data_IF_714868469870
#
_entry.id   IF_714868469870
#
_cell.length_a   1.000
_cell.length_b   1.000
_cell.length_c   1.000
_cell.angle_alpha   90.00
_cell.angle_beta   90.00
_cell.angle_gamma   90.00
#
_symmetry.space_group_name_H-M   'P 1'
#
loop_
_entity.id
_entity.type
_entity.pdbx_description
1 polymer ?
#
# COMPACT_ATOMS: atom_id res chain seq x y z
N UNK A 1 11.60 1.51 -24.16
CA UNK A 1 10.32 2.39 -23.89
C UNK A 1 10.91 3.19 -23.03
N UNK A 2 10.00 4.77 -23.22
CA UNK A 2 10.06 5.57 -22.27
C UNK A 2 9.01 5.43 -20.71
N UNK A 3 9.34 5.64 -19.42
CA UNK A 3 8.79 5.02 -18.21
C UNK A 3 6.94 5.79 -18.22
N UNK A 4 6.99 6.80 -19.05
CA UNK A 4 5.29 7.38 -19.41
C UNK A 4 4.95 6.55 -20.80
N UNK A 5 5.59 6.50 -21.56
CA UNK A 5 4.96 5.06 -22.07
C UNK A 5 4.34 4.31 -22.01
N UNK A 6 5.29 3.52 -20.99
CA UNK A 6 4.90 1.98 -20.06
C UNK A 6 4.11 2.14 -19.19
N UNK A 7 3.98 3.31 -18.10
CA UNK A 7 2.60 3.97 -17.52
C UNK A 7 1.37 3.98 -18.30
N UNK A 8 1.51 4.56 -19.33
CA UNK A 8 0.31 4.75 -20.63
C UNK A 8 -0.14 3.50 -21.15
N UNK A 9 0.08 2.64 -21.48
CA UNK A 9 0.47 1.16 -21.61
C UNK A 9 -0.23 0.35 -20.78
N UNK A 10 0.10 0.72 -18.98
CA UNK A 10 -0.53 -0.12 -17.99
C UNK A 10 -1.51 0.62 -17.30
N UNK A 11 -1.64 1.72 -17.39
CA UNK A 11 -3.31 1.95 -17.05
C UNK A 11 -4.17 1.30 -18.12
N UNK A 12 -4.01 1.17 -19.37
CA UNK A 12 -4.72 0.72 -19.91
C UNK A 12 -5.95 -0.94 -19.69
N UNK A 13 -5.18 -1.48 -18.84
CA UNK A 13 -5.35 -2.94 -18.52
C UNK A 13 -5.77 -2.60 -17.55
N UNK A 14 -7.63 -2.85 -17.23
CA UNK A 14 -8.29 -3.12 -15.78
C UNK A 14 -8.07 -4.23 -15.04
N UNK A 15 -7.48 -3.40 -14.07
CA UNK A 15 -6.83 -4.73 -12.91
C UNK A 15 -7.39 -4.24 -11.54
N UNK A 16 -8.73 -4.10 -11.79
CA UNK A 16 -9.28 -3.77 -9.97
C UNK A 16 -9.27 -4.99 -9.31
N UNK A 17 -9.21 -5.00 -7.91
CA UNK A 17 -8.86 -5.92 -7.25
C UNK A 17 -10.78 -6.14 -6.54
N UNK A 18 -10.88 -7.34 -5.67
CA UNK A 18 -12.90 -7.35 -5.18
C UNK A 18 -12.30 -7.94 -3.87
N UNK A 19 -12.53 -7.18 -2.79
CA UNK A 19 -12.67 -6.89 -1.56
C UNK A 19 -13.45 -8.58 -1.63
N UNK A 20 -14.22 -8.61 -1.73
CA UNK A 20 -15.37 -9.88 -1.53
C UNK A 20 -15.06 -10.93 -2.29
N UNK A 21 -13.65 -11.36 -2.69
CA UNK A 21 -12.95 -12.39 -3.24
C UNK A 21 -12.54 -12.85 -2.05
N UNK A 22 -12.34 -14.30 -1.55
CA UNK A 22 -11.53 -15.55 -0.59
C UNK A 22 -10.61 -15.70 -2.27
N UNK A 23 -10.47 -15.17 -3.07
CA UNK A 23 -9.46 -16.32 -3.94
C UNK A 23 -8.10 -15.18 -4.09
N UNK A 24 -7.22 -15.70 -4.42
CA UNK A 24 -5.81 -14.61 -4.85
C UNK A 24 -5.37 -15.45 -6.53
N UNK A 25 -5.61 -14.48 -7.81
CA UNK A 25 -5.96 -13.11 -7.25
C UNK A 25 -7.79 -12.87 -6.88
N UNK A 26 -7.78 -12.41 -6.33
CA UNK A 26 -9.02 -11.85 -5.97
C UNK A 26 -10.33 -11.39 -7.35
N UNK A 27 -9.36 -11.22 -8.35
CA UNK A 27 -10.03 -10.79 -9.69
C UNK A 27 -8.90 -11.70 -10.85
N UNK A 28 -9.96 -12.50 -11.63
CA UNK A 28 -9.00 -13.01 -12.97
C UNK A 28 -8.71 -11.73 -14.06
N UNK A 29 -8.90 -10.43 -14.02
CA UNK A 29 -8.58 -9.66 -14.95
C UNK A 29 -7.37 -9.04 -14.55
N UNK A 30 -6.86 -9.21 -13.18
CA UNK A 30 -5.18 -9.27 -13.50
C UNK A 30 -3.83 -9.90 -14.11
N UNK A 31 -4.72 -10.94 -14.16
CA UNK A 31 -3.38 -11.82 -15.26
C UNK A 31 -3.17 -10.73 -16.61
N UNK A 32 -4.22 -10.11 -17.11
CA UNK A 32 -3.99 -9.50 -18.61
C UNK A 32 -2.91 -8.47 -18.52
N UNK A 33 -2.48 -7.75 -17.57
CA UNK A 33 -1.55 -7.01 -17.01
C UNK A 33 -0.35 -7.95 -16.57
N UNK A 34 -0.43 -8.94 -15.93
CA UNK A 34 0.57 -10.02 -15.31
C UNK A 34 1.27 -10.77 -16.70
N UNK A 35 0.55 -11.09 -17.76
CA UNK A 35 1.23 -11.93 -18.85
C UNK A 35 1.70 -10.93 -19.76
N UNK A 36 1.55 -9.62 -19.33
CA UNK A 36 2.42 -8.53 -20.42
C UNK A 36 3.61 -8.41 -19.92
N UNK A 37 3.09 -8.25 -18.59
CA UNK A 37 5.26 -8.34 -17.63
C UNK A 37 5.49 -9.44 -18.08
N UNK A 38 4.97 -10.48 -17.65
CA UNK A 38 5.88 -11.66 -18.00
C UNK A 38 6.52 -11.79 -19.78
N UNK A 39 6.13 -11.38 -20.50
CA UNK A 39 6.25 -11.45 -22.11
C UNK A 39 7.88 -10.46 -22.30
N UNK A 40 7.40 -9.30 -21.17
CA UNK A 40 8.32 -7.74 -21.31
C UNK A 40 9.48 -8.58 -20.46
N UNK A 41 9.36 -8.63 -19.75
CA UNK A 41 10.46 -9.54 -19.04
C UNK A 41 11.29 -10.47 -19.59
N UNK A 42 10.71 -11.52 -20.66
CA UNK A 42 11.54 -12.65 -20.98
C UNK A 42 11.96 -11.56 -22.39
N UNK A 43 11.38 -10.72 -23.18
CA UNK A 43 12.00 -10.04 -24.04
C UNK A 43 13.20 -8.98 -23.47
N UNK A 44 13.12 -8.36 -22.47
CA UNK A 44 14.29 -8.25 -21.82
C UNK A 44 15.71 -8.80 -21.72
N UNK A 45 15.18 -10.25 -21.63
CA UNK A 45 16.11 -11.18 -21.74
C UNK A 45 16.48 -11.72 -20.15
N UNK A 46 15.57 -11.49 -19.47
CA UNK A 46 15.49 -12.10 -17.67
C UNK A 46 15.76 -13.55 -17.83
N UNK A 47 16.15 -14.11 -16.90
CA UNK A 47 16.32 -15.39 -16.18
C UNK A 47 14.91 -15.68 -15.48
N UNK A 48 14.76 -16.91 -14.88
CA UNK A 48 13.85 -17.73 -13.78
C UNK A 48 12.22 -16.83 -13.99
N UNK A 49 11.71 -15.86 -15.10
CA UNK A 49 11.05 -15.82 -15.64
C UNK A 49 9.79 -16.16 -15.39
N UNK A 50 8.67 -16.02 -14.73
CA UNK A 50 7.41 -17.14 -14.56
C UNK A 50 6.23 -15.97 -13.78
N UNK A 51 5.24 -16.40 -14.31
CA UNK A 51 3.33 -16.41 -14.21
C UNK A 51 2.90 -17.34 -13.47
N UNK A 52 2.88 -16.88 -12.05
CA UNK A 52 1.92 -18.02 -10.91
C UNK A 52 1.10 -17.98 -11.67
N UNK A 53 0.18 -19.34 -11.22
CA UNK A 53 -1.36 -19.95 -11.15
C UNK A 53 -1.81 -18.81 -10.21
N UNK A 54 -1.22 -18.00 -9.17
CA UNK A 54 -2.12 -17.00 -8.14
C UNK A 54 -1.77 -15.49 -8.83
N UNK A 55 -1.61 -15.46 -9.75
CA UNK A 55 -1.10 -14.25 -10.60
C UNK A 55 0.13 -13.29 -10.12
N UNK A 56 1.33 -13.97 -9.53
CA UNK A 56 2.48 -13.41 -9.24
C UNK A 56 3.58 -13.68 -10.46
N UNK A 57 4.31 -12.49 -10.54
CA UNK A 57 5.31 -12.45 -11.78
C UNK A 57 6.41 -12.26 -10.99
N UNK A 58 7.08 -13.19 -11.23
CA UNK A 58 8.40 -13.09 -10.96
C UNK A 58 9.86 -13.24 -12.37
N UNK A 59 10.64 -12.16 -12.07
CA UNK A 59 12.23 -12.56 -13.12
C UNK A 59 12.84 -12.02 -12.02
N UNK A 60 14.17 -12.53 -12.97
CA UNK A 60 16.03 -12.37 -12.53
C UNK A 60 16.35 -12.17 -13.83
N UNK A 61 17.24 -10.73 -13.50
CA UNK A 61 18.32 -10.11 -14.14
C UNK A 61 19.42 -11.05 -13.30
N UNK A 62 20.61 -11.95 -14.18
CA UNK A 62 21.24 -12.65 -12.99
C UNK A 62 22.65 -11.51 -13.18
N UNK A 63 23.17 -11.75 -11.71
CA UNK A 63 24.44 -10.79 -11.62
C UNK A 63 25.77 -10.76 -13.02
N UNK A 64 26.27 -9.38 -13.13
CA UNK A 64 26.88 -9.25 -14.16
C UNK A 64 28.24 -10.35 -13.64
N UNK A 65 28.97 -10.35 -14.65
CA UNK A 65 30.35 -11.87 -14.97
C UNK A 65 31.77 -10.98 -13.48
N UNK A 66 31.47 -11.66 -12.50
CA UNK A 66 32.39 -11.25 -10.94
C UNK A 66 31.37 -10.67 -10.26
N UNK A 67 29.96 -9.99 -10.49
CA UNK A 67 29.77 -9.79 -8.98
C UNK A 67 28.62 -10.47 -8.45
N UNK A 68 28.83 -12.03 -8.46
CA UNK A 68 27.78 -12.99 -8.11
C UNK A 68 28.09 -13.21 -6.77
N UNK A 69 28.82 -12.58 -6.32
CA UNK A 69 29.17 -12.67 -4.80
C UNK A 69 28.83 -11.60 -4.07
N UNK A 70 28.20 -10.61 -4.88
CA UNK A 70 27.32 -9.43 -4.18
C UNK A 70 26.04 -9.35 -3.91
N UNK A 71 25.44 -9.12 -2.93
CA UNK A 71 23.68 -9.06 -2.34
C UNK A 71 23.09 -8.68 -3.14
N UNK A 72 21.73 -10.04 -3.09
CA UNK A 72 20.62 -10.00 -4.51
C UNK A 72 19.96 -8.48 -3.46
N UNK A 73 19.34 -7.85 -4.88
CA UNK A 73 18.48 -6.72 -4.58
C UNK A 73 17.33 -7.32 -4.95
N UNK A 74 15.82 -7.17 -4.75
CA UNK A 74 15.05 -6.88 -5.25
C UNK A 74 13.76 -5.57 -5.34
N UNK A 75 12.95 -5.74 -6.53
CA UNK A 75 12.21 -4.47 -6.23
C UNK A 75 10.69 -5.09 -7.05
N UNK A 76 9.56 -4.60 -6.39
CA UNK A 76 8.60 -5.21 -6.21
C UNK A 76 7.28 -3.60 -6.18
N UNK A 77 6.22 -4.20 -7.18
CA UNK A 77 5.38 -3.50 -7.11
C UNK A 77 4.13 -4.48 -7.33
N UNK A 78 2.92 -3.62 -7.11
CA UNK A 78 1.27 -4.31 -7.07
C UNK A 78 0.84 -4.50 -8.35
N UNK A 79 0.09 -4.93 -8.99
CA UNK A 79 -0.45 -4.62 -10.69
C UNK A 79 -2.03 -4.08 -10.59
N UNK A 80 -2.47 -4.41 -9.14
CA UNK A 80 -4.14 -4.42 -8.89
C UNK A 80 -4.45 -2.74 -8.82
N UNK A 81 -5.74 -2.43 -8.75
CA UNK A 81 -6.02 -0.76 -8.65
C UNK A 81 -7.09 -1.21 -7.41
N UNK A 82 -7.23 -0.20 -6.37
CA UNK A 82 -7.94 0.12 -5.55
C UNK A 82 -9.40 0.09 -5.63
N UNK A 83 -10.56 -0.96 -5.32
CA UNK A 83 -11.64 -0.76 -5.88
C UNK A 83 -12.79 0.45 -5.39
N UNK A 84 -11.84 1.13 -4.43
CA UNK A 84 -12.63 2.66 -4.16
C UNK A 84 -13.61 3.27 -5.16
N UNK A 85 -12.80 3.50 -6.92
CA UNK A 85 -13.12 4.19 -7.82
C UNK A 85 -12.84 2.90 -8.98
N UNK A 86 -13.67 3.40 -10.16
CA UNK A 86 -13.11 2.81 -11.19
C UNK A 86 -12.11 2.53 -11.85
N UNK A 87 -11.57 1.76 -12.58
CA UNK A 87 -10.52 1.66 -12.95
C UNK A 87 -10.56 0.96 -14.17
N UNK A 88 -11.57 0.74 -14.75
CA UNK A 88 -12.12 0.77 -16.11
C UNK A 88 -12.11 1.79 -17.20
N UNK A 89 -11.35 1.46 -18.33
CA UNK A 89 -11.53 1.99 -19.87
C UNK A 89 -10.91 3.54 -19.05
N UNK A 90 -9.45 3.86 -18.65
CA UNK A 90 -8.86 4.91 -18.04
C UNK A 90 -8.54 5.83 -19.45
N UNK A 91 -8.67 7.39 -19.11
CA UNK A 91 -8.67 7.78 -20.25
C UNK A 91 -7.22 8.99 -19.59
N UNK A 92 -5.69 8.36 -19.58
CA UNK A 92 -5.24 9.88 -19.09
C UNK A 92 -5.02 11.23 -19.41
N UNK A 93 -4.97 12.28 -19.36
CA UNK A 93 -4.81 13.24 -19.68
C UNK A 93 -3.25 13.69 -19.34
N UNK A 94 -2.21 14.09 -20.26
CA UNK A 94 -1.00 14.74 -20.47
C UNK A 94 -1.10 16.32 -20.60
N UNK A 95 -0.56 16.49 -19.23
CA UNK A 95 -0.22 18.42 -19.48
C UNK A 95 1.18 18.95 -19.33
N UNK A 96 1.68 18.81 -20.20
CA UNK A 96 3.05 19.39 -21.12
C UNK A 96 3.60 20.93 -20.09
N UNK A 97 4.31 20.86 -19.82
CA UNK A 97 5.05 22.42 -19.08
C UNK A 97 3.67 23.02 -18.10
N UNK A 98 3.15 21.85 -17.08
CA UNK A 98 2.21 22.38 -16.23
C UNK A 98 2.34 23.52 -16.04
N UNK A 99 1.44 24.73 -15.66
CA UNK A 99 1.98 25.86 -15.08
C UNK A 99 1.66 25.50 -13.40
N UNK A 100 0.71 24.98 -12.60
CA UNK A 100 1.02 24.96 -11.32
C UNK A 100 -0.67 25.38 -11.13
N UNK A 101 -1.19 25.36 -12.23
CA UNK A 101 -2.82 25.78 -11.70
C UNK A 101 -4.07 24.62 -11.28
N UNK A 102 -4.52 25.10 -11.01
CA UNK A 102 -6.21 24.22 -11.33
C UNK A 102 -6.16 23.85 -12.57
N UNK A 103 -6.44 22.11 -12.90
CA UNK A 103 -6.39 21.50 -13.71
C UNK A 103 -7.78 20.97 -14.23
N UNK A 104 -8.46 21.61 -14.94
CA UNK A 104 -9.80 20.55 -15.56
C UNK A 104 -10.04 19.22 -15.88
N UNK A 105 -10.50 18.48 -14.96
CA UNK A 105 -10.61 16.37 -15.79
C UNK A 105 -11.79 16.47 -16.63
N UNK A 106 -11.68 16.60 -17.72
CA UNK A 106 -12.26 17.13 -19.15
C UNK A 106 -13.75 15.78 -19.28
N UNK A 107 -13.58 14.43 -18.20
CA UNK A 107 -14.66 13.42 -18.50
C UNK A 107 -15.81 13.75 -17.48
N UNK A 108 -15.55 14.20 -16.07
CA UNK A 108 -16.20 15.06 -15.20
C UNK A 108 -16.59 16.30 -15.12
N UNK A 109 -15.76 16.68 -15.74
CA UNK A 109 -16.13 18.51 -15.42
C UNK A 109 -15.65 19.04 -14.25
N UNK A 110 -15.00 18.31 -13.48
CA UNK A 110 -14.56 18.48 -12.14
C UNK A 110 -13.10 19.34 -12.01
N UNK A 111 -13.04 19.71 -11.02
CA UNK A 111 -11.51 20.04 -11.01
C UNK A 111 -10.19 19.77 -10.40
N UNK A 112 -9.18 19.30 -10.39
CA UNK A 112 -7.88 18.95 -9.63
C UNK A 112 -7.35 20.53 -8.95
N UNK A 113 -7.65 20.44 -7.84
CA UNK A 113 -7.31 21.92 -7.30
C UNK A 113 -6.34 21.65 -5.90
N UNK A 114 -5.60 23.33 -6.84
CA UNK A 114 -4.12 23.11 -5.84
C UNK A 114 -4.74 23.78 -4.35
N UNK A 115 -5.65 23.96 -3.97
CA UNK A 115 -6.06 24.20 -2.87
C UNK A 115 -6.19 23.18 -2.30
N UNK A 116 -6.41 22.08 -2.62
CA UNK A 116 -7.12 20.11 -1.94
C UNK A 116 -5.49 19.57 -2.05
N UNK A 117 -4.82 19.60 -3.20
CA UNK A 117 -3.49 18.98 -3.53
C UNK A 117 -2.20 20.09 -3.80
N UNK A 118 -1.84 20.80 -2.54
CA UNK A 118 -0.53 22.00 -2.66
C UNK A 118 0.73 21.20 -3.00
N UNK A 119 0.68 20.01 -3.48
CA UNK A 119 1.69 19.67 -3.95
C UNK A 119 2.12 19.83 -5.98
N UNK A 120 1.02 19.96 -6.20
CA UNK A 120 0.77 20.52 -7.88
C UNK A 120 1.31 21.90 -7.88
N UNK A 121 1.65 22.83 -6.84
CA UNK A 121 2.24 23.54 -6.95
C UNK A 121 3.74 23.49 -7.81
N UNK A 122 4.68 22.19 -6.85
CA UNK A 122 5.94 21.90 -6.82
C UNK A 122 6.35 21.30 -8.31
N UNK A 123 5.07 20.71 -9.09
CA UNK A 123 4.75 20.15 -9.85
C UNK A 123 4.86 21.10 -11.33
N UNK A 124 5.13 22.64 -11.32
CA UNK A 124 5.07 23.40 -12.09
C UNK A 124 6.22 23.34 -13.04
N UNK A 125 6.25 23.45 -14.10
CA UNK A 125 6.91 23.16 -15.39
C UNK A 125 7.21 21.74 -15.74
N UNK A 126 6.73 20.55 -14.86
CA UNK A 126 7.03 19.34 -15.74
C UNK A 126 5.53 18.56 -16.75
N UNK A 127 5.60 17.74 -16.86
CA UNK A 127 4.83 16.94 -17.92
C UNK A 127 3.54 16.53 -16.62
N UNK A 128 3.05 16.84 -16.15
CA UNK A 128 1.73 16.05 -15.30
C UNK A 128 0.41 15.13 -16.37
N UNK A 129 0.77 13.42 -15.78
CA UNK A 129 -0.48 13.09 -16.05
C UNK A 129 -1.18 12.89 -14.82
N UNK A 130 -2.64 13.26 -15.49
CA UNK A 130 -4.22 13.08 -14.76
C UNK A 130 -5.05 11.85 -15.40
N UNK A 131 -5.82 11.67 -14.22
CA UNK A 131 -7.01 10.99 -15.11
C UNK A 131 -7.92 12.02 -15.88
N UNK A 132 -9.07 11.87 -16.34
CA UNK A 132 -10.28 12.46 -17.04
C UNK A 132 -11.14 12.88 -15.99
N UNK A 133 -11.31 12.21 -14.63
CA UNK A 133 -12.13 12.19 -13.85
C UNK A 133 -13.12 11.39 -13.69
N UNK A 134 -13.24 10.26 -14.46
CA UNK A 134 -14.31 9.62 -14.44
C UNK A 134 -13.57 8.18 -14.11
N UNK A 135 -12.73 7.70 -14.04
CA UNK A 135 -11.80 6.76 -13.44
C UNK A 135 -10.56 7.21 -12.74
N UNK A 136 -10.27 6.14 -11.21
CA UNK A 136 -9.02 6.73 -11.06
C UNK A 136 -7.66 6.42 -12.09
N UNK A 137 -6.65 7.49 -12.20
CA UNK A 137 -5.53 6.57 -12.85
C UNK A 137 -4.86 5.27 -12.69
N UNK A 138 -4.83 5.08 -11.79
CA UNK A 138 -4.15 3.58 -11.75
C UNK A 138 -2.23 3.45 -11.52
N UNK A 139 -1.82 5.20 -11.69
CA UNK A 139 -0.64 5.38 -10.70
C UNK A 139 -0.06 4.83 -9.81
N UNK A 140 -0.91 4.31 -8.85
CA UNK A 140 -0.90 3.37 -7.70
C UNK A 140 -1.84 2.36 -8.09
N UNK A 141 -0.43 0.98 -8.38
CA UNK A 141 1.05 0.88 -8.44
C UNK A 141 1.53 0.88 -9.51
N UNK A 142 0.71 1.17 -11.00
CA UNK A 142 1.08 0.90 -12.20
C UNK A 142 2.45 1.77 -12.79
N UNK A 143 2.63 2.83 -11.76
CA UNK A 143 3.73 3.98 -11.96
C UNK A 143 5.13 2.87 -11.31
N UNK A 144 5.13 2.21 -10.19
CA UNK A 144 5.95 1.31 -9.54
C UNK A 144 6.46 0.12 -10.89
N UNK A 145 5.27 -0.58 -11.24
CA UNK A 145 5.58 -1.38 -12.08
C UNK A 145 6.60 -0.78 -13.39
N UNK A 146 6.10 0.75 -13.82
CA UNK A 146 6.44 1.21 -14.98
C UNK A 146 7.76 1.70 -14.66
N UNK A 147 8.12 1.94 -13.83
CA UNK A 147 10.00 2.56 -13.32
C UNK A 147 10.61 1.21 -13.12
N UNK A 148 10.17 0.24 -12.34
CA UNK A 148 10.79 -1.28 -12.50
C UNK A 148 11.41 -1.57 -13.75
N UNK A 149 10.22 -1.87 -14.62
CA UNK A 149 10.90 -2.36 -15.98
C UNK A 149 11.59 -1.27 -16.66
N UNK A 150 11.25 -0.02 -16.29
CA UNK A 150 12.14 1.03 -17.28
C UNK A 150 13.61 1.11 -16.81
N UNK A 151 13.92 0.73 -15.38
CA UNK A 151 15.04 0.77 -14.63
C UNK A 151 16.14 -0.25 -15.20
N UNK A 152 15.44 -1.69 -15.65
CA UNK A 152 16.12 -3.12 -15.95
C UNK A 152 16.18 -2.61 -17.38
N UNK A 153 15.36 -2.13 -18.07
CA UNK A 153 15.64 -1.82 -19.73
C UNK A 153 17.13 -1.29 -19.52
N UNK A 154 17.07 0.21 -19.00
CA UNK A 154 18.32 0.61 -18.96
C UNK A 154 19.32 0.40 -18.09
N UNK A 155 19.19 -0.29 -17.52
CA UNK A 155 20.67 -1.07 -16.71
C UNK A 155 21.08 -1.72 -17.54
N UNK A 156 20.26 -2.81 -18.08
CA UNK A 156 20.87 -3.73 -19.50
C UNK A 156 21.11 -2.98 -21.05
N UNK A 157 21.02 -2.10 -20.91
CA UNK A 157 21.60 -1.29 -22.34
C UNK A 157 22.88 -0.45 -22.11
N UNK A 158 22.83 0.04 -20.61
CA UNK A 158 24.07 0.69 -19.96
C UNK A 158 25.18 -0.32 -19.96
N UNK A 159 24.95 -1.66 -19.80
CA UNK A 159 25.85 -2.45 -18.95
C UNK A 159 26.36 -2.06 -17.78
N UNK A 160 25.44 -1.81 -16.86
CA UNK A 160 25.53 -1.37 -15.46
C UNK A 160 26.19 -2.30 -14.82
N UNK A 161 27.36 -2.92 -14.07
CA UNK A 161 28.07 -3.46 -13.34
C UNK A 161 26.37 -3.90 -11.79
N UNK A 162 26.22 -5.12 -12.11
CA UNK A 162 25.33 -5.60 -10.71
C UNK A 162 25.47 -6.81 -10.02
N UNK A 163 24.66 -7.14 -9.05
CA UNK A 163 24.76 -8.25 -8.58
C UNK A 163 23.44 -9.14 -9.19
N UNK A 164 22.85 -9.72 -8.43
CA UNK A 164 21.52 -10.45 -8.68
C UNK A 164 20.15 -9.18 -8.48
N UNK A 165 19.41 -9.05 -9.56
CA UNK A 165 18.31 -8.29 -9.51
C UNK A 165 17.06 -9.30 -9.40
N UNK A 166 16.37 -9.46 -8.71
CA UNK A 166 15.23 -9.70 -8.93
C UNK A 166 14.06 -9.05 -8.68
N UNK A 167 13.07 -9.07 -9.88
CA UNK A 167 11.90 -8.55 -9.56
C UNK A 167 10.61 -9.44 -9.23
N UNK A 168 9.25 -8.30 -8.78
CA UNK A 168 7.90 -9.17 -8.15
C UNK A 168 7.04 -8.41 -8.68
N UNK A 169 6.20 -8.79 -9.23
CA UNK A 169 4.69 -8.05 -9.38
C UNK A 169 3.69 -9.05 -8.69
N UNK A 170 3.25 -8.07 -7.51
CA UNK A 170 2.01 -8.69 -7.22
C UNK A 170 0.57 -8.02 -7.34
N UNK A 171 -0.10 -9.20 -7.36
CA UNK A 171 -1.37 -9.39 -7.13
C UNK A 171 -2.44 -8.76 -6.03
N UNK A 172 -3.43 -7.82 -5.85
CA UNK A 172 -4.56 -8.01 -4.31
C UNK A 172 -3.61 -7.35 -3.56
N UNK A 173 -2.60 -6.34 -3.23
CA UNK A 173 -1.87 -5.63 -2.32
C UNK A 173 -3.09 -4.60 -2.12
N UNK A 174 -4.43 -3.43 -2.91
CA UNK A 174 -5.20 -2.81 -2.55
C UNK A 174 -6.61 -3.65 -1.73
N UNK A 175 -6.58 -4.94 -1.64
CA UNK A 175 -7.51 -5.79 -0.55
C UNK A 175 -6.55 -6.28 0.43
N UNK A 176 -5.40 -6.02 0.27
CA UNK A 176 -3.92 -6.43 2.07
C UNK A 176 -3.83 -7.79 1.93
N UNK A 177 -3.86 -8.33 0.08
CA UNK A 177 -3.56 -10.05 0.26
C UNK A 177 -2.45 -10.00 -0.40
N UNK A 178 -1.63 -8.91 -1.19
CA UNK A 178 -0.49 -9.32 -1.88
C UNK A 178 0.77 -10.18 -1.51
N UNK A 179 1.27 -9.85 0.08
CA UNK A 179 1.60 -10.97 0.13
C UNK A 179 1.49 -12.39 0.44
N UNK A 180 0.36 -12.72 0.84
CA UNK A 180 0.01 -13.91 0.89
C UNK A 180 0.66 -15.16 0.68
N UNK A 181 0.65 -14.87 -0.97
CA UNK A 181 1.64 -16.45 -1.64
C UNK A 181 2.29 -16.04 -1.98
N UNK A 182 3.48 -14.72 -2.07
CA UNK A 182 4.71 -14.23 -2.57
C UNK A 182 5.69 -16.06 -2.22
N UNK A 183 6.29 -16.00 -3.17
CA UNK A 183 7.35 -16.97 -2.60
C UNK A 183 8.58 -16.82 -2.67
N UNK A 184 8.65 -16.76 -1.37
CA UNK A 184 10.27 -16.27 -1.07
C UNK A 184 11.29 -17.29 -1.42
N UNK A 185 11.11 -18.48 -1.57
CA UNK A 185 11.86 -19.80 -1.62
C UNK A 185 12.22 -19.47 -3.03
N UNK A 186 11.51 -18.72 -3.76
CA UNK A 186 11.64 -18.57 -5.43
C UNK A 186 12.36 -17.01 -5.80
N UNK A 187 12.05 -15.82 -5.10
CA UNK A 187 12.49 -15.09 -5.28
C UNK A 187 13.66 -14.46 -4.03
N UNK A 188 15.08 -14.71 -4.52
CA UNK A 188 15.80 -14.84 -3.34
C UNK A 188 16.83 -14.02 -3.34
N UNK A 189 16.04 -12.79 -3.15
CA UNK A 189 16.91 -11.71 -2.86
C UNK A 189 17.36 -11.70 -1.65
N UNK A 190 18.11 -10.70 -1.11
CA UNK A 190 18.89 -10.81 0.76
C UNK A 190 17.83 -9.85 1.06
N UNK A 191 17.40 -8.37 0.38
CA UNK A 191 16.21 -7.38 0.92
C UNK A 191 15.40 -7.12 -0.37
N UNK A 192 14.75 -6.40 -0.19
CA UNK A 192 13.53 -5.47 -1.30
C UNK A 192 13.44 -4.34 -1.27
N UNK A 193 12.77 -3.24 -2.12
CA UNK A 193 11.81 -2.51 -1.61
C UNK A 193 10.45 -2.85 -2.78
N UNK A 194 9.36 -1.97 -2.16
CA UNK A 194 8.41 -1.94 -2.86
C UNK A 194 8.55 -0.80 -3.64
N UNK A 195 8.25 -0.35 -4.78
CA UNK A 195 8.15 0.79 -5.36
C UNK A 195 6.72 1.43 -5.45
N UNK A 196 6.46 1.44 -4.13
CA UNK A 196 5.08 1.96 -3.83
C UNK A 196 4.35 3.02 -2.99
N UNK A 197 5.21 4.45 -2.71
CA UNK A 197 4.95 5.33 -2.16
C UNK A 197 4.64 6.38 -3.02
N UNK A 198 4.53 7.60 -2.21
CA UNK A 198 4.41 8.90 -2.51
C UNK A 198 5.33 9.77 -3.43
N UNK A 199 5.76 10.76 -2.88
CA UNK A 199 6.80 11.48 -3.68
C UNK A 199 8.23 10.58 -3.98
N UNK A 200 8.99 10.86 -4.96
CA UNK A 200 9.75 10.27 -5.67
C UNK A 200 10.93 10.26 -4.66
N UNK A 201 11.50 11.18 -3.51
CA UNK A 201 12.48 11.21 -2.66
C UNK A 201 12.21 10.61 -1.52
N UNK A 202 10.53 10.06 -1.37
CA UNK A 202 10.82 9.12 -0.37
C UNK A 202 10.81 7.49 -0.09
N UNK A 203 11.32 7.53 0.99
CA UNK A 203 11.70 5.99 1.68
C UNK A 203 11.03 6.17 2.87
N UNK A 204 10.49 5.14 3.49
CA UNK A 204 9.11 4.74 4.05
C UNK A 204 9.84 3.63 4.49
N UNK A 205 9.41 2.86 6.05
CA UNK A 205 10.03 2.08 6.79
C UNK A 205 9.45 1.52 8.35
N UNK A 206 8.18 2.71 8.19
CA UNK A 206 7.14 2.37 9.50
C UNK A 206 6.23 2.50 9.24
N UNK A 207 5.45 1.55 9.68
CA UNK A 207 3.67 1.45 9.43
C UNK A 207 3.13 1.48 10.72
N UNK A 208 2.06 1.40 10.32
CA UNK A 208 1.01 0.76 11.77
C UNK A 208 1.00 -0.45 12.28
N UNK A 209 0.56 -0.98 13.18
CA UNK A 209 0.44 -2.01 13.86
C UNK A 209 -1.22 -2.11 13.82
N UNK A 210 -1.56 -3.23 13.32
CA UNK A 210 -3.48 -3.51 12.61
C UNK A 210 -4.00 -4.21 13.53
N UNK A 211 -4.89 -4.40 13.78
CA UNK A 211 -5.82 -5.22 14.08
C UNK A 211 -7.67 -4.64 13.76
N UNK A 212 -8.74 -6.13 13.56
CA UNK A 212 -9.80 -5.71 13.58
C UNK A 212 -10.52 -6.26 14.96
N UNK A 213 -11.40 -5.49 15.03
CA UNK A 213 -12.35 -5.94 16.58
C UNK A 213 -13.72 -5.53 16.29
N UNK A 214 -14.17 -6.87 16.57
CA UNK A 214 -15.78 -6.84 16.21
C UNK A 214 -16.36 -6.99 17.13
N UNK A 215 -17.45 -6.67 17.67
CA UNK A 215 -18.22 -6.59 18.90
C UNK A 215 -19.63 -7.14 18.15
N UNK A 216 -20.12 -8.31 18.76
CA UNK A 216 -21.39 -8.50 18.85
C UNK A 216 -22.09 -8.98 20.07
N UNK A 217 -23.28 -8.19 19.71
CA UNK A 217 -24.07 -7.58 21.28
C UNK A 217 -25.72 -8.43 21.18
N UNK A 218 -25.91 -9.48 22.15
CA UNK A 218 -27.09 -10.10 22.28
C UNK A 218 -28.10 -9.03 23.17
N UNK A 219 -29.21 -8.57 22.85
CA UNK A 219 -30.26 -8.07 23.45
C UNK A 219 -31.40 -9.15 24.21
N UNK A 220 -31.62 -8.87 25.31
CA UNK A 220 -33.30 -9.00 25.72
C UNK A 220 -34.66 -8.73 25.44
N UNK A 221 -35.09 -8.83 24.47
CA UNK A 221 -35.75 -8.26 23.58
C UNK A 221 -37.85 -8.96 24.60
N UNK A 222 -37.83 -7.80 25.12
CA UNK A 222 -39.84 -7.81 25.78
C UNK A 222 -40.44 -6.58 25.36
N UNK A 223 -41.59 -6.93 25.68
CA UNK A 223 -42.88 -5.71 25.50
C UNK A 223 -41.96 -4.55 26.19
N UNK A 224 -42.38 -3.29 25.26
CA UNK A 224 -41.63 -2.05 26.58
C UNK A 224 -42.08 -1.86 27.53
N UNK A 225 -43.86 -1.97 27.67
CA UNK A 225 -44.25 -1.38 28.53
C UNK A 225 -44.27 -2.46 30.30
N UNK A 226 -43.30 -4.02 29.67
CA UNK A 226 -42.87 -4.22 30.75
C UNK A 226 -41.20 -4.38 30.77
N UNK A 227 -40.59 -3.56 30.49
CA UNK A 227 -39.00 -3.69 29.81
C UNK A 227 -37.93 -3.64 31.06
N UNK A 228 -38.87 -2.86 32.00
CA UNK A 228 -37.76 -2.07 33.68
C UNK A 228 -37.46 -3.98 34.21
N UNK A 229 -36.01 -3.40 34.58
CA UNK A 229 -35.18 -4.47 35.25
C UNK A 229 -35.15 -5.91 34.12
N UNK A 230 -35.57 -6.14 32.96
CA UNK A 230 -35.59 -7.33 32.34
C UNK A 230 -35.19 -6.94 30.70
N UNK A 231 -35.63 -5.83 30.30
CA UNK A 231 -34.70 -5.61 28.36
C UNK A 231 -33.49 -5.10 28.77
N UNK A 232 -32.84 -5.51 27.87
CA UNK A 232 -31.48 -5.10 27.01
C UNK A 232 -31.37 -4.73 26.01
N UNK A 233 -31.26 -3.76 25.65
CA UNK A 233 -31.24 -3.25 24.39
C UNK A 233 -30.13 -3.14 23.95
N UNK A 234 -29.52 -4.23 22.56
CA UNK A 234 -28.30 -4.07 22.28
C UNK A 234 -27.98 -3.23 21.62
N UNK A 235 -28.80 -2.43 20.84
CA UNK A 235 -28.03 -1.10 20.15
C UNK A 235 -27.92 -0.11 20.99
N UNK A 236 -27.90 -0.30 22.32
CA UNK A 236 -27.61 0.81 23.18
C UNK A 236 -26.70 0.58 23.88
N UNK A 237 -26.47 -0.47 24.22
CA UNK A 237 -24.95 -1.51 24.34
C UNK A 237 -24.31 -0.71 23.58
N UNK A 238 -24.58 -0.98 22.35
CA UNK A 238 -23.61 -0.79 20.96
C UNK A 238 -23.24 0.71 20.91
N UNK A 239 -23.81 1.83 21.29
CA UNK A 239 -23.98 2.92 21.25
C UNK A 239 -22.91 3.81 22.69
N UNK A 240 -22.69 2.69 23.76
CA UNK A 240 -22.26 2.77 25.20
C UNK A 240 -20.93 2.62 24.72
N UNK A 241 -20.41 1.31 23.87
CA UNK A 241 -18.92 0.96 23.97
C UNK A 241 -18.55 2.13 22.85
N UNK A 242 -19.27 2.35 21.60
CA UNK A 242 -18.93 3.50 21.39
C UNK A 242 -18.35 5.15 21.66
N UNK A 243 -19.73 4.95 22.62
CA UNK A 243 -18.95 6.53 23.62
C UNK A 243 -17.98 6.42 24.64
N UNK A 244 -17.95 5.22 24.94
CA UNK A 244 -16.81 4.97 26.26
C UNK A 244 -15.28 4.74 25.22
N UNK A 245 -15.27 5.32 23.99
CA UNK A 245 -13.62 4.91 23.33
C UNK A 245 -13.54 6.57 23.11
N UNK A 246 -12.01 7.14 23.42
CA UNK A 246 -11.44 8.51 23.26
C UNK A 246 -12.28 9.54 21.88
N UNK A 247 -12.77 10.48 22.03
CA UNK A 247 -13.47 10.83 20.99
C UNK A 247 -12.73 11.45 19.63
N UNK A 248 -11.34 11.91 20.93
CA UNK A 248 -10.28 12.64 19.90
C UNK A 248 -9.04 11.39 19.05
N UNK A 249 -9.30 10.38 19.56
CA UNK A 249 -8.45 9.36 18.69
C UNK A 249 -8.86 8.55 17.66
N UNK A 250 -9.48 9.34 16.89
CA UNK A 250 -10.03 8.75 15.68
C UNK A 250 -9.10 9.40 14.16
N UNK A 251 -9.61 8.66 13.46
CA UNK A 251 -9.18 9.08 11.74
C UNK A 251 -8.72 10.56 11.71
N UNK A 252 -9.76 11.14 11.76
CA UNK A 252 -10.44 12.41 11.42
C UNK A 252 -9.86 13.40 12.51
N UNK A 253 -9.14 13.01 13.86
CA UNK A 253 -8.26 13.69 14.64
C UNK A 253 -6.91 13.65 15.60
N UNK A 254 -6.37 12.31 14.36
CA UNK A 254 -4.92 11.98 14.50
C UNK A 254 -4.13 12.28 13.16
N UNK A 255 -2.43 12.06 13.75
CA UNK A 255 -2.41 12.17 12.63
C UNK A 255 -0.65 11.70 12.96
N UNK A 256 0.01 11.94 11.76
CA UNK A 256 2.04 11.10 12.10
C UNK A 256 1.61 9.77 12.48
N UNK A 257 2.22 9.58 13.55
CA UNK A 257 2.44 8.31 14.45
C UNK A 257 1.07 8.15 15.03
N UNK A 258 0.06 9.13 15.89
CA UNK A 258 -1.19 8.81 16.23
C UNK A 258 -1.73 7.61 16.22
N UNK A 259 -2.26 7.00 16.94
CA UNK A 259 -2.77 5.67 16.58
C UNK A 259 -4.12 6.50 16.70
N UNK A 260 -5.62 5.37 16.09
CA UNK A 260 -6.57 5.76 16.41
C UNK A 260 -7.71 4.16 16.73
N UNK A 261 -8.84 4.77 16.97
CA UNK A 261 -10.08 3.58 17.11
C UNK A 261 -11.32 4.04 15.48
N UNK A 262 -11.30 3.32 14.65
CA UNK A 262 -11.74 3.67 13.59
C UNK A 262 -13.60 2.79 13.73
N UNK A 263 -14.26 3.45 13.99
CA UNK A 263 -16.11 2.58 14.14
C UNK A 263 -16.08 2.65 12.39
N UNK A 264 -15.82 1.40 12.01
CA UNK A 264 -16.22 0.79 10.35
C UNK A 264 -17.86 0.91 9.63
N UNK A 265 -18.12 -0.29 10.71
CA UNK A 265 -19.41 -0.36 11.05
C UNK A 265 -20.47 -0.15 12.39
N UNK A 266 -21.56 0.03 12.39
CA UNK A 266 -22.49 -0.12 13.61
C UNK A 266 -24.08 -0.77 13.22
N UNK A 267 -24.34 -1.89 13.08
CA UNK A 267 -25.98 -1.87 13.20
C UNK A 267 -26.57 -2.82 14.17
N UNK A 268 -27.75 -2.94 13.70
CA UNK A 268 -28.45 -3.34 15.29
C UNK A 268 -29.64 -2.83 15.63
N UNK A 269 -30.69 -4.18 16.45
CA UNK A 269 -32.08 -3.46 16.65
C UNK A 269 -31.98 -3.81 18.42
N UNK A 270 -33.02 -3.78 19.17
CA UNK A 270 -33.22 -4.31 20.44
C UNK A 270 -32.48 -5.69 20.75
N UNK A 271 -32.81 -6.60 20.13
CA UNK A 271 -32.41 -8.18 20.01
C UNK A 271 -30.85 -8.12 20.23
N UNK A 272 -29.95 -7.78 18.63
CA UNK A 272 -29.07 -7.78 18.43
C UNK A 272 -28.03 -6.88 17.93
N UNK A 273 -27.26 -6.24 17.96
CA UNK A 273 -26.17 -5.24 17.41
C UNK A 273 -24.42 -5.88 17.05
N UNK A 274 -23.83 -4.82 15.91
CA UNK A 274 -22.47 -5.74 15.83
C UNK A 274 -22.04 -4.11 15.64
N UNK A 275 -20.61 -4.08 15.97
CA UNK A 275 -20.00 -3.02 15.52
C UNK A 275 -18.54 -3.75 15.03
N UNK A 276 -17.86 -3.12 13.71
CA UNK A 276 -16.65 -2.96 13.20
C UNK A 276 -15.92 -2.27 13.61
N UNK A 277 -14.72 -2.49 13.84
CA UNK A 277 -13.41 -1.49 14.42
C UNK A 277 -12.25 -1.59 13.29
N UNK A 278 -11.14 -0.95 13.25
CA UNK A 278 -10.43 -0.89 12.85
C UNK A 278 -8.94 -0.16 14.21
N UNK A 279 -8.09 -0.58 14.54
CA UNK A 279 -7.64 -0.28 15.32
C UNK A 279 -5.93 -0.05 14.91
N UNK A 280 -5.75 0.83 14.99
CA UNK A 280 -4.27 1.47 14.60
C UNK A 280 -3.07 1.82 15.17
N UNK A 281 -2.17 1.65 15.05
CA UNK A 281 -0.73 2.61 16.09
C UNK A 281 0.48 2.01 16.04
N UNK A 282 1.19 3.37 15.55
CA UNK A 282 2.68 3.01 15.61
C UNK A 282 3.57 2.42 16.14
N UNK A 283 3.14 2.26 17.72
CA UNK A 283 3.68 2.00 18.99
C UNK A 283 3.23 0.66 19.33
N UNK A 284 3.64 -0.29 19.32
CA UNK A 284 3.35 -1.45 19.60
C UNK A 284 2.92 -1.92 20.98
N UNK A 285 3.31 -0.80 21.99
CA UNK A 285 3.19 -1.03 23.60
C UNK A 285 2.13 0.11 23.55
N UNK A 286 1.41 0.86 22.87
CA UNK A 286 0.20 1.76 22.57
C UNK A 286 -0.91 0.96 21.91
N UNK A 287 -0.26 0.57 21.06
CA UNK A 287 -1.04 -0.68 19.93
C UNK A 287 -1.81 -1.27 21.25
N UNK A 288 -1.24 -2.60 22.09
CA UNK A 288 -1.18 -3.69 22.58
C UNK A 288 -2.47 -2.70 23.78
N UNK A 289 -2.35 -1.91 24.65
CA UNK A 289 -3.06 -1.30 24.93
C UNK A 289 -4.55 -0.47 24.90
N UNK A 290 -4.80 -0.18 23.24
CA UNK A 290 -5.50 0.02 22.81
C UNK A 290 -6.38 -1.56 22.23
N UNK A 291 -5.99 -2.22 21.86
CA UNK A 291 -6.56 -3.72 22.75
C UNK A 291 -7.18 -3.96 23.74
N UNK A 292 -6.18 -3.68 24.54
CA UNK A 292 -6.70 -4.18 26.28
C UNK A 292 -7.99 -3.40 26.39
N UNK A 293 -7.84 -1.77 26.22
CA UNK A 293 -8.89 -0.89 25.86
C UNK A 293 -10.63 -2.01 25.85
N UNK A 294 -10.22 -2.29 24.58
CA UNK A 294 -11.87 -2.91 23.63
C UNK A 294 -12.08 -3.97 24.83
N UNK A 295 -11.16 -5.11 25.21
CA UNK A 295 -11.62 -6.12 26.17
C UNK A 295 -11.98 -5.74 27.40
N UNK A 296 -11.38 -4.40 27.99
CA UNK A 296 -11.84 -3.69 29.56
C UNK A 296 -13.17 -4.01 28.79
N UNK A 297 -13.70 -2.96 28.36
CA UNK A 297 -15.12 -2.74 27.23
C UNK A 297 -15.84 -3.83 27.49
N UNK A 298 -15.97 -5.07 26.93
CA UNK A 298 -16.40 -6.39 26.88
C UNK A 298 -16.85 -7.02 28.42
N UNK A 299 -15.59 -6.92 29.12
CA UNK A 299 -15.84 -7.13 30.33
C UNK A 299 -16.34 -5.95 31.48
N UNK A 300 -16.53 -5.23 30.94
CA UNK A 300 -17.29 -3.94 31.74
C UNK A 300 -18.70 -3.83 31.35
N UNK A 301 -18.72 -4.16 30.10
CA UNK A 301 -20.61 -4.44 29.53
C UNK A 301 -21.39 -5.58 29.77
N UNK A 302 -20.61 -6.86 29.82
CA UNK A 302 -21.18 -7.72 30.24
C UNK A 302 -21.29 -8.16 31.90
N UNK A 303 -20.13 -7.02 32.70
CA UNK A 303 -21.01 -6.77 34.14
C UNK A 303 -21.67 -6.37 34.58
N UNK A 304 -21.86 -5.11 33.80
CA UNK A 304 -23.42 -4.53 33.60
C UNK A 304 -24.31 -5.17 33.31
N UNK A 305 -25.15 -5.63 32.37
CA UNK A 305 -25.44 -5.94 31.39
C UNK A 305 -26.15 -7.85 31.34
N UNK A 306 -25.27 -8.24 32.09
CA UNK A 306 -25.16 -9.97 32.22
C UNK A 306 -23.97 -10.89 31.14
N UNK A 307 -23.73 -11.71 31.59
CA UNK A 307 -22.54 -12.81 30.99
C UNK A 307 -23.26 -12.80 29.82
N UNK A 308 -22.08 -12.58 28.52
CA UNK A 308 -22.41 -13.17 27.24
C UNK A 308 -23.52 -12.03 26.88
N UNK A 309 -24.14 -11.22 27.20
CA UNK A 309 -24.25 -9.66 26.78
C UNK A 309 -23.52 -9.61 25.31
N UNK A 310 -22.03 -9.30 25.53
CA UNK A 310 -21.34 -8.77 24.40
C UNK A 310 -20.00 -9.69 24.53
N UNK A 311 -19.63 -10.03 23.15
CA UNK A 311 -18.12 -10.85 23.06
C UNK A 311 -17.62 -10.18 21.95
N UNK A 312 -16.26 -9.77 22.48
CA UNK A 312 -15.61 -9.13 21.35
C UNK A 312 -14.22 -10.30 20.79
N UNK A 313 -14.47 -10.08 19.52
CA UNK A 313 -13.12 -11.06 18.53
C UNK A 313 -11.85 -9.87 18.06
N UNK A 314 -11.15 -10.09 18.14
CA UNK A 314 -9.92 -9.22 17.45
C UNK A 314 -8.96 -9.99 16.76
N UNK A 315 -8.78 -9.40 15.49
CA UNK A 315 -7.98 -10.63 14.43
C UNK A 315 -6.71 -9.46 13.87
N UNK A 316 -5.74 -9.63 14.46
CA UNK A 316 -4.66 -9.62 13.78
C UNK A 316 -4.05 -8.63 12.77
N UNK A 317 -4.13 -7.80 12.19
CA UNK A 317 -3.76 -7.40 10.32
C UNK A 317 -2.61 -7.46 9.86
N UNK A 318 -1.66 -6.60 10.39
CA UNK A 318 0.16 -6.59 10.25
C UNK A 318 0.36 -6.22 11.64
N UNK A 319 1.62 -6.18 11.17
CA UNK A 319 2.89 -5.13 12.10
C UNK A 319 3.60 -4.15 11.65
N UNK A 320 3.77 -3.16 12.11
CA UNK A 320 5.44 -2.08 12.08
C UNK A 320 6.64 -2.93 11.95
N UNK A 321 6.73 -2.73 10.42
CA UNK A 321 8.00 -3.28 9.70
C UNK A 321 9.25 -2.90 10.41
N UNK A 322 8.99 -1.45 11.06
CA UNK A 322 10.36 -1.09 12.05
C UNK A 322 11.24 -1.77 12.50
N UNK A 323 10.64 -2.63 13.22
CA UNK A 323 11.30 -3.71 14.15
C UNK A 323 11.90 -4.74 13.27
N UNK A 324 11.66 -5.16 12.05
CA UNK A 324 12.93 -5.97 11.13
C UNK A 324 13.92 -4.97 10.32
N UNK A 325 13.03 -3.23 9.91
CA UNK A 325 14.33 -2.84 9.51
C UNK A 325 15.43 -2.41 10.23
N UNK A 326 15.28 -2.34 11.94
CA UNK A 326 16.19 -1.40 11.99
C UNK A 326 17.17 -2.89 12.45
N UNK A 327 17.15 -3.41 12.05
CA UNK A 327 18.56 -5.01 12.29
C UNK A 327 18.93 -4.54 10.73
N UNK A 328 18.46 -4.10 9.80
CA UNK A 328 18.79 -3.83 8.16
C UNK A 328 18.88 -2.44 7.87
N UNK A 329 19.00 -1.10 8.90
CA UNK A 329 19.09 0.08 8.62
C UNK A 329 19.85 0.25 7.22
N UNK A 330 21.13 -0.42 7.00
CA UNK A 330 21.87 -0.35 5.57
C UNK A 330 21.02 -0.11 4.33
N UNK A 331 19.82 -0.81 4.19
CA UNK A 331 19.31 -0.65 2.94
C UNK A 331 18.18 0.42 3.11
N UNK A 332 18.08 0.88 4.29
CA UNK A 332 17.67 3.06 4.09
C UNK A 332 18.45 3.53 3.86
N UNK A 333 20.05 3.25 4.21
CA UNK A 333 21.61 4.38 3.83
C UNK A 333 21.15 3.85 2.68
N UNK A 334 21.14 2.83 2.00
CA UNK A 334 21.47 2.93 0.45
C UNK A 334 20.14 3.60 -0.64
N UNK A 335 19.03 3.50 0.39
CA UNK A 335 18.11 3.94 -0.58
C UNK A 335 18.53 5.78 -0.29
N UNK A 336 18.53 6.11 0.86
CA UNK A 336 18.82 7.73 1.45
C UNK A 336 20.01 8.18 0.42
N UNK A 337 20.78 7.02 0.45
CA UNK A 337 22.15 7.93 -0.74
C UNK A 337 21.69 8.01 -2.05
N UNK A 338 20.83 7.18 -2.80
CA UNK A 338 20.62 6.98 -4.09
C UNK A 338 19.49 8.27 -4.03
N UNK A 339 18.96 8.77 -3.22
CA UNK A 339 17.55 9.98 -3.40
C UNK A 339 18.36 11.00 -3.43
N UNK A 340 19.32 11.12 -2.63
CA UNK A 340 20.91 12.29 -2.09
C UNK A 340 21.45 12.68 -3.81
N UNK A 341 21.99 11.54 -4.38
CA UNK A 341 22.42 11.56 -5.63
C UNK A 341 21.82 11.98 -6.79
N UNK A 342 20.76 11.51 -6.68
CA UNK A 342 19.30 12.27 -7.66
C UNK A 342 18.64 13.42 -7.42
N UNK A 343 19.33 14.53 -6.73
CA UNK A 343 19.38 15.52 -5.94
C UNK A 343 18.19 15.84 -5.28
N UNK A 344 17.28 15.03 -4.79
CA UNK A 344 16.95 15.34 -3.79
C UNK A 344 16.76 14.97 -2.30
N UNK A 345 16.62 15.64 -1.23
CA UNK A 345 16.19 15.31 -0.02
C UNK A 345 15.85 14.41 0.22
N UNK A 346 15.86 12.66 0.85
CA UNK A 346 15.14 11.83 1.04
C UNK A 346 14.27 12.10 2.18
N UNK A 347 12.88 11.96 1.78
CA UNK A 347 11.90 11.97 3.15
C UNK A 347 11.46 11.00 3.61
N UNK A 348 11.53 10.36 5.02
CA UNK A 348 10.93 9.57 5.78
C UNK A 348 9.50 9.81 6.12
N UNK A 349 8.40 9.34 6.24
CA UNK A 349 7.46 9.55 6.42
C UNK A 349 6.86 8.03 7.16
N UNK A 350 6.03 7.88 8.27
CA UNK A 350 5.23 6.56 8.68
C UNK A 350 4.27 6.55 7.78
N UNK A 351 3.84 5.40 7.75
CA UNK A 351 2.77 4.86 6.39
C UNK A 351 2.03 5.04 7.21
N UNK A 352 0.60 5.52 7.73
CA UNK A 352 -0.79 5.60 7.95
C UNK A 352 -1.02 4.45 7.59
N UNK A 353 -1.30 3.07 7.13
CA UNK A 353 -1.54 1.91 6.50
C UNK A 353 -0.86 0.39 6.87
N UNK A 354 -1.10 -0.42 5.71
CA UNK A 354 -0.39 -1.63 5.68
C UNK A 354 0.41 -1.32 4.05
N UNK A 355 1.27 -2.16 3.92
CA UNK A 355 2.10 -2.48 2.74
C UNK A 355 2.61 -3.77 2.47
N UNK A 356 2.87 -4.35 1.74
CA UNK A 356 3.50 -5.34 1.14
C UNK A 356 4.87 -5.91 1.69
N UNK A 357 5.06 -4.51 1.26
CA UNK A 357 6.71 -4.79 2.15
C UNK A 357 6.45 -4.78 3.58
N UNK A 358 5.56 -4.29 4.25
CA UNK A 358 5.74 -4.66 5.63
C UNK A 358 5.48 -6.55 6.11
N UNK A 359 4.71 -6.72 5.18
CA UNK A 359 4.35 -8.35 5.21
C UNK A 359 5.87 -8.82 5.01
N UNK A 360 5.84 -8.88 3.78
CA UNK A 360 6.95 -9.17 3.14
C UNK A 360 8.84 -9.28 4.70
N UNK A 361 8.62 -7.78 4.96
CA UNK A 361 9.41 -7.75 6.16
C UNK A 361 9.64 -9.05 7.40
N UNK A 362 8.07 -9.12 7.51
CA UNK A 362 7.74 -10.36 8.81
C UNK A 362 7.64 -11.61 8.20
N UNK A 363 7.74 -11.80 6.61
CA UNK A 363 7.99 -13.30 6.37
C UNK A 363 9.33 -13.52 5.72
N UNK A 364 10.57 -12.47 6.08
CA UNK A 364 12.07 -12.86 6.29
C UNK A 364 12.45 -11.85 5.01
N UNK A 365 12.07 -11.04 4.45
CA UNK A 365 12.67 -10.19 3.31
C UNK A 365 12.09 -8.78 4.00
N UNK A 366 13.48 -8.24 4.53
CA UNK A 366 13.47 -6.29 4.66
C UNK A 366 12.90 -6.02 3.61
N UNK A 367 11.96 -5.36 3.56
CA UNK A 367 11.51 -4.50 2.51
C UNK A 367 10.65 -3.44 2.25
N UNK A 368 11.57 -2.23 2.73
CA UNK A 368 10.78 -0.57 2.80
C UNK A 368 10.35 -0.17 1.49
N UNK A 369 9.78 0.62 1.29
CA UNK A 369 8.94 1.06 0.65
C UNK A 369 9.86 2.59 -0.37
N UNK A 370 10.18 2.74 -1.61
CA UNK A 370 10.33 4.37 -2.26
C UNK A 370 8.91 4.70 -2.72
N UNK A 371 9.20 6.06 -2.77
CA UNK A 371 8.40 6.80 -3.99
C UNK A 371 8.29 6.62 -5.51
N UNK A 372 6.80 6.67 -5.84
CA UNK A 372 7.00 6.55 -7.46
C UNK A 372 7.10 8.15 -7.89
N UNK A 373 6.70 8.77 -6.94
CA UNK A 373 6.02 10.30 -7.91
C UNK A 373 5.04 10.81 -7.77
N UNK A 374 4.02 9.93 -7.51
CA UNK A 374 2.05 9.99 -7.49
C UNK A 374 1.73 10.44 -6.31
N UNK A 375 0.73 10.98 -6.41
CA UNK A 375 -0.10 11.94 -5.80
C UNK A 375 -1.93 11.96 -6.04
N UNK A 376 -2.97 11.54 -4.67
CA UNK A 376 -3.95 11.45 -4.82
C UNK A 376 -4.81 9.99 -5.26
N UNK A 377 -4.21 9.40 -4.62
CA UNK A 377 -4.65 7.63 -4.78
C UNK A 377 -6.01 7.39 -4.44
N UNK A 378 -6.34 6.17 -5.27
CA UNK A 378 -7.62 5.62 -5.12
C UNK A 378 -8.84 6.54 -5.48
N UNK A 379 -8.87 7.48 -6.39
CA UNK A 379 -9.76 8.64 -6.68
C UNK A 379 -9.73 9.31 -8.03
N UNK A 380 -10.30 9.84 -8.35
CA UNK A 380 -10.63 10.89 -9.88
C UNK A 380 -9.51 11.91 -9.88
N UNK A 381 -9.03 12.09 -8.81
CA UNK A 381 -7.80 13.26 -8.55
C UNK A 381 -6.56 12.63 -8.70
N UNK A 382 -6.00 11.47 -8.66
CA UNK A 382 -4.81 10.77 -9.21
C UNK A 382 -4.12 11.57 -10.14
N UNK A 383 -2.93 11.60 -9.53
CA UNK A 383 -2.09 12.31 -10.91
C UNK A 383 -0.13 11.89 -10.30
N UNK A 384 0.40 11.96 -11.62
CA UNK A 384 1.93 11.87 -11.26
C UNK A 384 2.71 12.35 -11.92
N UNK A 385 3.80 13.29 -11.93
CA UNK A 385 4.44 13.51 -13.66
C UNK A 385 5.78 12.66 -13.90
N UNK A 386 5.77 12.85 -15.09
CA UNK A 386 6.63 12.09 -16.00
C UNK A 386 8.41 12.41 -15.07
N UNK A 387 8.95 13.47 -14.71
CA UNK A 387 10.04 13.77 -14.54
C UNK A 387 10.29 13.43 -13.26
N UNK A 388 9.01 12.66 -12.25
CA UNK A 388 9.10 11.91 -10.71
C UNK A 388 9.17 10.76 -11.29
N UNK A 389 8.49 10.08 -12.13
CA UNK A 389 8.75 8.49 -12.32
C UNK A 389 10.22 8.20 -12.98
N UNK A 390 10.73 9.34 -13.95
CA UNK A 390 12.36 9.17 -14.28
C UNK A 390 13.08 9.26 -13.03
N UNK A 391 13.09 10.29 -12.52
CA UNK A 391 14.12 10.51 -11.28
C UNK A 391 13.49 8.75 -10.04
N UNK A 392 12.83 8.47 -10.03
CA UNK A 392 12.32 7.17 -9.15
C UNK A 392 13.08 6.15 -10.11
N UNK A 393 13.12 6.25 -11.65
CA UNK A 393 13.88 4.92 -12.46
C UNK A 393 15.80 5.48 -12.14
N UNK A 394 15.72 6.74 -12.23
CA UNK A 394 17.33 7.04 -11.52
C UNK A 394 17.92 6.32 -10.25
N UNK A 395 16.52 6.73 -8.89
CA UNK A 395 17.17 5.75 -7.75
C UNK A 395 17.36 4.65 -7.91
N UNK A 396 16.15 3.70 -8.45
CA UNK A 396 16.23 2.30 -8.26
C UNK A 396 17.88 2.40 -8.96
N UNK A 397 18.25 2.41 -9.77
CA UNK A 397 19.43 2.62 -11.11
C UNK A 397 20.51 3.11 -9.60
N UNK A 398 20.19 3.81 -9.19
CA UNK A 398 21.42 4.21 -7.65
C UNK A 398 21.85 3.12 -6.72
N UNK A 399 20.58 2.90 -6.44
CA UNK A 399 19.86 1.80 -5.49
C UNK A 399 21.10 0.30 -5.92
N UNK A 400 20.72 0.41 -7.12
CA UNK A 400 21.80 -1.02 -7.64
C UNK A 400 23.25 -1.22 -7.90
N UNK A 401 23.56 0.36 -7.88
CA UNK A 401 25.03 0.66 -8.14
C UNK A 401 25.78 0.60 -6.76
N UNK A 402 24.66 1.67 -5.74
CA UNK A 402 25.18 1.22 -4.10
C UNK A 402 25.06 -0.03 -3.46
N UNK A 403 24.32 -1.22 -4.27
CA UNK A 403 24.42 -2.51 -3.53
C UNK A 403 25.81 -3.00 -3.89
N UNK A 404 26.72 -2.90 -4.70
CA UNK A 404 27.79 -3.16 -5.03
C UNK A 404 29.04 -2.71 -4.21
N UNK A 405 28.47 -1.33 -3.32
CA UNK A 405 29.56 -0.78 -2.54
C UNK A 405 29.34 -1.70 -1.03
N UNK A 406 28.24 -2.20 -0.73
CA UNK A 406 28.33 -3.46 0.59
C UNK A 406 29.38 -4.53 0.41
N UNK A 407 29.75 -4.82 1.67
CA UNK A 407 30.15 -6.24 2.17
C UNK A 407 29.97 -7.39 1.15
N UNK A 408 30.85 -7.83 0.83
CA UNK A 408 30.42 -9.51 -0.17
C UNK A 408 29.12 -10.36 0.95
N UNK A 409 28.13 -11.12 0.04
CA UNK A 409 26.89 -11.51 0.95
C UNK A 409 27.89 -12.86 1.53
#
# INVERSE_FOLDING_TARGET
MKVEERLLKYVGYHTTSDEASDKIPSSDREFALARELESELKELGLSKVVLTDHCYVYGLLPATAGMEHKKAVGFIAHMDTAPDFSGENVKPQLLRHYDGSDVLLRGSGEYLKVSDFPELKALSGRTLITTDGTTLLGADDKAGVAEIMTALEQIIAEGTPHGDIWVGFTPDEEVGKGADLFDLDYFEADFAYTVDGDYEGEVAYENFNAASAEFTIKGVNVHPGEAKDIMVNAALVGCEIAAALPANETPATTEGREGFYHLCDMSGDVASAHLSYIVRDHDKALFAKRLDTLRSLEIEMNKKYGEGTVSLTITHSYENMLSIIMDNMYIIDLAKAAIEENGLEPLSRPVRGGTDGARLSFMGLPCPNLGTGGYGFHGPFEHISVEGMETAVNIIKSIVKHVLMLADA
#
